data_IF_774305538188
#
_entry.id   IF_774305538188
#
_cell.length_a   1.000
_cell.length_b   1.000
_cell.length_c   1.000
_cell.angle_alpha   90.00
_cell.angle_beta   90.00
_cell.angle_gamma   90.00
#
_symmetry.space_group_name_H-M   'P 1'
#
loop_
_entity.id
_entity.type
_entity.pdbx_description
1 polymer ?
#
# COMPACT_ATOMS: atom_id res chain seq x y z
N UNK A 1 -65.51 10.05 24.41
CA UNK A 1 -64.37 9.00 24.63
C UNK A 1 -63.33 8.95 23.64
N UNK A 2 -62.20 9.82 23.91
CA UNK A 2 -61.38 9.69 22.98
C UNK A 2 -60.29 8.60 23.45
N UNK A 3 -60.20 7.80 22.75
CA UNK A 3 -58.98 6.67 22.75
C UNK A 3 -57.26 7.60 22.72
N UNK A 4 -56.90 7.60 23.85
CA UNK A 4 -55.24 8.30 23.39
C UNK A 4 -54.14 6.84 23.14
N UNK A 5 -53.96 6.51 21.97
CA UNK A 5 -52.69 5.85 21.13
C UNK A 5 -51.33 6.31 21.86
N UNK A 6 -50.71 5.29 22.39
CA UNK A 6 -49.45 5.25 23.01
C UNK A 6 -48.14 5.12 22.12
N UNK A 7 -47.37 6.13 22.89
CA UNK A 7 -46.14 6.50 21.61
C UNK A 7 -44.99 5.25 21.73
N UNK A 8 -45.42 3.87 22.32
CA UNK A 8 -44.33 3.46 23.10
C UNK A 8 -43.85 2.00 22.04
N UNK A 9 -44.49 2.17 20.76
CA UNK A 9 -44.25 0.86 19.74
C UNK A 9 -43.29 1.30 18.57
N UNK A 10 -42.53 2.65 18.53
CA UNK A 10 -41.35 3.10 17.58
C UNK A 10 -39.80 2.98 17.82
N UNK A 11 -39.84 2.47 19.32
CA UNK A 11 -38.27 2.55 19.60
C UNK A 11 -37.71 1.41 19.40
N UNK A 12 -38.35 0.62 18.92
CA UNK A 12 -37.35 -0.62 19.00
C UNK A 12 -36.81 -1.68 17.51
N UNK A 13 -37.18 -0.61 16.70
CA UNK A 13 -36.94 -0.88 14.78
C UNK A 13 -35.59 -0.31 14.50
N UNK A 14 -34.99 0.32 15.32
CA UNK A 14 -33.63 1.41 14.69
C UNK A 14 -32.52 0.82 15.65
N UNK A 15 -32.43 -0.44 16.47
CA UNK A 15 -31.25 -0.99 16.91
C UNK A 15 -30.42 -2.35 16.35
N UNK A 16 -31.21 -2.90 15.59
CA UNK A 16 -30.91 -4.10 14.68
C UNK A 16 -30.06 -3.81 13.32
N UNK A 17 -30.09 -2.64 12.75
CA UNK A 17 -29.27 -1.99 11.72
C UNK A 17 -28.43 -1.90 11.80
N UNK A 18 -27.47 -1.59 12.75
CA UNK A 18 -26.38 -1.03 13.31
C UNK A 18 -25.20 -2.78 13.81
N UNK A 19 -25.75 -3.52 14.00
CA UNK A 19 -24.90 -5.07 14.16
C UNK A 19 -24.74 -5.95 12.61
N UNK A 20 -25.28 -5.51 11.79
CA UNK A 20 -24.93 -6.72 10.42
C UNK A 20 -23.95 -5.52 9.70
N UNK A 21 -22.64 -4.98 10.47
CA UNK A 21 -21.53 -4.99 9.58
C UNK A 21 -21.11 -6.49 9.16
N UNK A 22 -20.72 -6.51 8.40
CA UNK A 22 -20.31 -7.56 7.29
C UNK A 22 -19.23 -8.50 8.38
N UNK A 23 -18.96 -9.59 8.72
CA UNK A 23 -17.71 -10.32 9.84
C UNK A 23 -16.64 -10.22 8.27
N UNK A 24 -16.73 -9.71 7.31
CA UNK A 24 -15.27 -9.53 6.50
C UNK A 24 -14.65 -8.18 7.30
N UNK A 25 -14.77 -7.23 8.11
CA UNK A 25 -14.21 -6.47 8.86
C UNK A 25 -13.37 -6.46 9.75
N UNK A 26 -12.63 -8.31 9.92
CA UNK A 26 -12.50 -8.66 10.91
C UNK A 26 -11.31 -9.37 9.96
N UNK A 27 -10.28 -9.34 8.77
CA UNK A 27 -9.32 -9.48 8.28
C UNK A 27 -8.34 -9.17 9.45
N UNK A 28 -7.54 -9.80 10.36
CA UNK A 28 -6.26 -9.52 10.82
C UNK A 28 -5.42 -9.86 9.83
N UNK A 29 -4.58 -8.75 10.11
CA UNK A 29 -3.03 -8.38 9.24
C UNK A 29 -2.16 -9.44 9.04
N UNK A 30 -1.76 -9.64 10.55
CA UNK A 30 -0.99 -10.65 10.77
C UNK A 30 -1.26 -12.36 10.58
N UNK A 31 -2.59 -12.13 10.71
CA UNK A 31 -3.29 -13.79 10.59
C UNK A 31 -2.97 -13.93 8.96
N UNK A 32 -3.49 -13.50 7.88
CA UNK A 32 -3.40 -13.32 6.63
C UNK A 32 -1.92 -13.31 6.26
N UNK A 33 -0.79 -12.84 7.15
CA UNK A 33 1.01 -13.18 6.65
C UNK A 33 1.07 -14.34 7.12
N UNK A 34 0.58 -15.16 8.61
CA UNK A 34 0.62 -16.35 8.94
C UNK A 34 0.28 -17.52 7.79
N UNK A 35 -1.07 -17.12 7.31
CA UNK A 35 -1.68 -18.07 5.58
C UNK A 35 -0.92 -17.77 4.68
N UNK A 36 -0.51 -16.95 4.56
CA UNK A 36 0.53 -16.65 3.31
C UNK A 36 1.88 -17.46 3.79
N UNK A 37 2.40 -17.31 5.21
CA UNK A 37 3.90 -18.10 5.13
C UNK A 37 3.11 -19.38 5.10
N UNK A 38 1.87 -20.39 5.39
CA UNK A 38 1.92 -21.55 5.25
C UNK A 38 1.18 -22.10 3.83
N UNK A 39 1.65 -21.22 3.01
CA UNK A 39 1.29 -21.14 2.02
C UNK A 39 -0.20 -21.22 1.02
N UNK A 40 -0.83 -20.95 2.43
CA UNK A 40 -2.74 -20.64 1.86
C UNK A 40 -2.66 -19.63 1.23
N UNK A 41 -2.21 -19.79 -0.01
CA UNK A 41 -2.33 -18.78 -1.15
C UNK A 41 -3.87 -17.65 -0.86
N UNK A 42 -4.80 -19.09 -1.20
CA UNK A 42 -6.27 -18.24 -1.81
C UNK A 42 -7.13 -17.77 -0.48
N UNK A 43 -6.82 -18.03 0.67
CA UNK A 43 -7.07 -17.61 2.04
C UNK A 43 -6.37 -16.17 2.30
N UNK A 44 -4.97 -16.22 2.37
CA UNK A 44 -4.45 -15.14 2.65
C UNK A 44 -4.70 -14.03 1.33
N UNK A 45 -5.09 -14.27 0.24
CA UNK A 45 -5.90 -13.12 -0.57
C UNK A 45 -6.84 -12.66 -0.42
N UNK A 46 -7.86 -13.76 -0.08
CA UNK A 46 -9.04 -12.80 0.25
C UNK A 46 -9.09 -11.88 1.49
N UNK A 47 -7.80 -12.28 2.69
CA UNK A 47 -8.04 -11.76 3.90
C UNK A 47 -7.22 -10.29 3.45
N UNK A 48 -5.94 -10.20 2.60
CA UNK A 48 -5.43 -9.04 2.26
C UNK A 48 -6.77 -8.29 1.08
N UNK A 49 -7.03 -8.54 0.27
CA UNK A 49 -8.39 -8.26 -0.34
C UNK A 49 -9.03 -7.14 0.86
N UNK A 50 -9.81 -7.87 1.55
CA UNK A 50 -10.54 -7.17 2.61
C UNK A 50 -9.97 -5.83 3.14
N UNK A 51 -8.66 -6.06 3.88
CA UNK A 51 -7.68 -4.92 4.52
C UNK A 51 -7.33 -3.94 3.17
N UNK A 52 -7.12 -4.59 2.04
CA UNK A 52 -6.99 -3.23 1.10
C UNK A 52 -8.52 -2.57 0.82
N UNK A 53 -9.34 -2.91 0.60
CA UNK A 53 -10.91 -2.21 0.48
C UNK A 53 -11.10 -0.99 1.64
N UNK A 54 -10.15 -1.51 2.83
CA UNK A 54 -10.45 -0.52 4.14
C UNK A 54 -9.55 0.07 3.99
N UNK A 55 -8.14 0.67 3.11
CA UNK A 55 -7.04 0.61 2.49
C UNK A 55 -5.41 0.61 3.71
N UNK A 56 -5.86 -0.55 3.80
CA UNK A 56 -4.44 -0.96 4.82
C UNK A 56 -3.56 -1.23 4.00
N UNK A 57 -2.50 -0.32 4.05
CA UNK A 57 -1.58 -0.31 3.31
C UNK A 57 -0.62 -1.74 3.35
N UNK A 58 0.22 -1.89 4.31
CA UNK A 58 0.65 -3.35 3.94
C UNK A 58 -0.22 -4.85 2.97
N UNK A 59 -1.78 -4.80 3.37
CA UNK A 59 -2.19 -5.78 2.60
C UNK A 59 -2.26 -5.61 0.99
N UNK A 60 -1.84 -4.15 0.70
CA UNK A 60 -1.39 -3.77 -0.77
C UNK A 60 -0.24 -3.54 -1.14
N UNK A 61 0.45 -4.01 -0.10
CA UNK A 61 1.98 -4.34 -0.73
C UNK A 61 1.90 -6.15 -0.64
N UNK A 62 1.01 -6.37 0.25
CA UNK A 62 1.37 -8.00 0.04
C UNK A 62 0.26 -8.68 -1.38
N UNK A 63 -0.38 -8.21 -1.91
CA UNK A 63 -1.20 -8.23 -2.98
C UNK A 63 -0.30 -7.58 -3.99
N UNK A 64 0.76 -6.86 -4.15
CA UNK A 64 1.86 -6.89 -4.81
C UNK A 64 2.67 -7.98 -5.30
N UNK A 65 3.05 -8.20 -3.96
CA UNK A 65 4.25 -9.71 -3.90
C UNK A 65 3.35 -10.47 -4.18
N UNK A 66 1.97 -10.89 -3.79
CA UNK A 66 1.40 -12.02 -4.29
C UNK A 66 1.25 -12.14 -6.24
N UNK A 67 0.89 -11.23 -6.78
CA UNK A 67 0.78 -10.96 -8.26
C UNK A 67 2.15 -10.64 -8.87
N UNK A 68 3.40 -10.40 -7.97
CA UNK A 68 4.66 -10.65 -8.51
C UNK A 68 5.61 -11.60 -9.05
N UNK A 69 5.05 -12.53 -7.81
CA UNK A 69 5.60 -13.78 -7.88
C UNK A 69 4.77 -15.01 -8.16
N UNK A 70 3.84 -14.51 -8.69
CA UNK A 70 2.53 -15.87 -8.91
C UNK A 70 1.86 -16.40 -7.73
N UNK A 71 1.87 -15.87 -6.46
CA UNK A 71 1.28 -17.00 -5.53
C UNK A 71 0.04 -16.65 -5.05
N UNK A 72 -0.36 -17.87 -5.44
CA UNK A 72 -2.21 -18.06 -5.70
C UNK A 72 -2.82 -17.28 -6.71
N UNK A 73 -1.99 -16.79 -7.48
CA UNK A 73 -2.83 -16.19 -8.37
C UNK A 73 -1.45 -15.90 -9.69
N UNK A 74 -1.84 -15.97 -10.97
CA UNK A 74 -0.85 -15.94 -12.03
C UNK A 74 -0.13 -15.07 -11.86
N UNK A 75 1.17 -14.90 -12.09
CA UNK A 75 2.51 -13.71 -12.14
C UNK A 75 1.60 -12.28 -12.99
N UNK A 76 1.69 -11.00 -12.66
CA UNK A 76 1.42 -10.36 -13.62
C UNK A 76 1.68 -8.32 -12.65
N UNK A 77 3.25 -8.28 -13.41
CA UNK A 77 4.08 -7.18 -12.96
C UNK A 77 3.61 -6.00 -13.20
N UNK A 78 2.33 -5.51 -14.03
CA UNK A 78 1.27 -4.45 -13.81
C UNK A 78 0.50 -4.16 -12.98
N UNK A 79 -0.23 -5.51 -12.82
CA UNK A 79 -0.88 -5.03 -11.58
C UNK A 79 0.13 -5.59 -10.36
N UNK A 80 1.19 -6.14 -10.00
CA UNK A 80 1.99 -6.06 -9.02
C UNK A 80 2.25 -4.18 -8.43
N UNK A 81 2.67 -3.58 -9.78
CA UNK A 81 3.20 -2.50 -10.05
C UNK A 81 2.26 -1.16 -9.43
N UNK A 82 0.54 -1.38 -9.92
CA UNK A 82 -0.52 -0.81 -9.19
C UNK A 82 -0.48 -1.05 -7.82
N UNK A 83 -0.72 -2.63 -7.35
CA UNK A 83 -0.71 -2.31 -6.05
C UNK A 83 0.35 -1.65 -4.92
N UNK A 84 1.26 -2.09 -5.35
CA UNK A 84 2.59 -1.74 -4.66
C UNK A 84 2.77 0.36 -5.13
N UNK A 85 2.81 1.04 -5.38
CA UNK A 85 2.30 2.03 -5.83
C UNK A 85 0.69 2.74 -4.81
N UNK A 86 -0.11 2.06 -4.37
CA UNK A 86 -1.22 2.39 -3.75
C UNK A 86 -0.74 2.57 -2.31
N UNK A 87 0.28 0.93 -1.68
CA UNK A 87 1.18 0.90 -1.02
C UNK A 87 2.11 2.25 -0.82
N UNK A 88 2.98 2.76 -1.62
CA UNK A 88 3.65 3.09 -1.81
C UNK A 88 3.39 4.96 -1.35
N UNK A 89 2.18 5.17 -1.71
CA UNK A 89 1.42 6.58 -1.77
C UNK A 89 0.41 6.78 -0.14
N UNK A 90 -0.04 5.94 -0.11
CA UNK A 90 0.07 5.62 1.99
C UNK A 90 1.39 5.26 2.49
N UNK A 91 2.07 5.38 1.90
CA UNK A 91 3.50 5.31 2.98
C UNK A 91 3.96 4.40 3.74
N UNK A 92 4.05 2.76 2.45
CA UNK A 92 4.15 1.80 3.48
C UNK A 92 5.93 1.49 2.55
N UNK A 93 7.13 1.56 3.61
CA UNK A 93 8.19 1.90 3.05
C UNK A 93 8.55 0.56 2.18
N UNK A 94 8.03 -0.59 2.49
CA UNK A 94 7.81 -1.92 1.45
C UNK A 94 7.78 -1.84 -0.06
N UNK A 95 6.34 -1.08 0.00
CA UNK A 95 5.79 -0.61 -0.99
C UNK A 95 6.53 0.08 -2.06
N UNK A 96 7.13 1.22 -0.95
CA UNK A 96 7.97 2.78 -1.78
C UNK A 96 9.49 2.13 -2.17
N UNK A 97 9.92 1.28 -1.48
CA UNK A 97 10.96 0.00 -2.29
C UNK A 97 10.62 -0.33 -3.54
N UNK A 98 9.81 -1.83 -3.38
CA UNK A 98 9.37 -2.54 -4.63
C UNK A 98 9.04 -1.65 -5.18
N UNK A 99 7.88 -0.47 -5.71
CA UNK A 99 7.66 0.76 -6.64
C UNK A 99 8.81 1.07 -6.68
N UNK A 100 9.91 1.84 -6.52
CA UNK A 100 11.02 2.31 -6.64
C UNK A 100 11.67 1.07 -8.01
N UNK A 101 12.14 -0.08 -7.32
CA UNK A 101 12.80 -0.85 -8.24
C UNK A 101 12.17 -1.49 -9.20
N UNK A 102 10.53 -1.43 -9.45
CA UNK A 102 10.08 -1.69 -11.12
C UNK A 102 10.57 -0.88 -11.82
N UNK A 103 10.76 0.17 -10.64
CA UNK A 103 11.24 1.94 -12.53
C UNK A 103 12.42 1.85 -12.67
N UNK A 104 13.10 1.10 -12.09
CA UNK A 104 14.76 0.70 -12.31
C UNK A 104 14.80 -0.01 -13.65
N UNK A 105 13.84 -1.01 -13.37
CA UNK A 105 14.05 -2.33 -14.26
C UNK A 105 13.11 -2.21 -15.32
N UNK A 106 12.06 -1.40 -15.07
CA UNK A 106 10.83 -1.39 -16.66
C UNK A 106 9.78 -2.32 -16.10
N UNK A 107 9.67 -3.10 -15.07
CA UNK A 107 9.03 -4.15 -14.99
C UNK A 107 6.96 -3.68 -14.18
N UNK A 108 6.49 -4.08 -15.58
CA UNK A 108 5.36 -3.57 -15.16
C UNK A 108 5.05 -1.72 -14.85
N UNK A 109 5.94 -1.43 -15.56
CA UNK A 109 5.48 0.10 -15.51
C UNK A 109 7.09 0.54 -16.20
N UNK A 110 6.60 1.97 -17.41
CA UNK A 110 7.88 2.38 -17.78
C UNK A 110 9.10 2.64 -17.31
N UNK A 111 10.12 2.26 -17.59
CA UNK A 111 11.65 2.50 -17.24
C UNK A 111 11.71 3.79 -16.81
N UNK A 112 12.17 4.44 -15.43
CA UNK A 112 12.07 6.03 -15.30
C UNK A 112 13.07 6.04 -14.12
N UNK A 113 14.42 6.10 -14.17
CA UNK A 113 15.71 6.54 -13.18
C UNK A 113 14.89 7.58 -12.08
N UNK A 114 14.29 8.81 -12.33
CA UNK A 114 13.90 9.91 -11.94
C UNK A 114 12.83 9.05 -10.62
N UNK A 115 11.82 8.93 -11.07
CA UNK A 115 10.78 8.00 -10.31
C UNK A 115 11.49 7.70 -9.55
N UNK A 116 12.24 5.96 -9.52
CA UNK A 116 12.96 5.52 -9.41
C UNK A 116 13.95 6.22 -7.61
N UNK A 117 14.69 6.61 -8.35
CA UNK A 117 15.64 7.36 -6.93
C UNK A 117 14.82 8.01 -6.02
N UNK A 118 13.45 9.00 -6.75
CA UNK A 118 12.82 9.55 -5.63
C UNK A 118 12.07 8.74 -4.78
N UNK A 119 11.49 7.48 -5.14
CA UNK A 119 10.72 6.59 -4.37
C UNK A 119 11.36 6.37 -3.62
N UNK A 120 12.84 5.85 -4.02
CA UNK A 120 13.64 4.84 -2.95
C UNK A 120 14.56 6.06 -1.90
N UNK A 121 14.29 7.36 -2.29
CA UNK A 121 14.46 7.96 -0.83
C UNK A 121 13.58 8.42 -0.44
N UNK A 122 12.69 8.47 -0.49
CA UNK A 122 11.42 8.31 0.29
C UNK A 122 11.51 7.25 1.16
N UNK A 123 11.95 5.53 0.69
CA UNK A 123 12.16 4.78 1.47
C UNK A 123 13.15 4.62 2.05
N UNK A 124 14.70 5.03 1.99
CA UNK A 124 15.72 5.33 2.62
C UNK A 124 15.61 6.15 3.67
N UNK A 125 14.34 7.02 3.91
CA UNK A 125 14.10 7.80 5.22
C UNK A 125 13.58 7.04 6.25
N UNK A 126 13.09 5.79 6.46
CA UNK A 126 11.91 4.62 7.23
C UNK A 126 13.48 4.33 8.24
N UNK A 127 13.05 4.64 9.18
CA UNK A 127 13.75 3.93 10.31
C UNK A 127 14.02 2.70 10.57
N UNK A 128 13.99 1.88 9.52
CA UNK A 128 14.00 0.04 9.43
C UNK A 128 15.21 0.08 8.79
N UNK A 129 16.32 -0.55 9.80
CA UNK A 129 17.55 -0.93 9.20
C UNK A 129 17.97 -1.02 7.60
N UNK A 130 17.57 -2.46 8.07
CA UNK A 130 17.35 -3.44 6.41
C UNK A 130 16.63 -3.10 5.04
N UNK A 131 15.68 -2.34 5.29
CA UNK A 131 15.29 -1.77 4.38
C UNK A 131 15.72 -0.66 4.13
N UNK A 132 16.63 0.45 5.03
CA UNK A 132 17.11 1.36 4.40
C UNK A 132 18.00 1.03 3.90
N UNK A 133 18.69 0.63 4.22
CA UNK A 133 20.33 -0.13 3.36
C UNK A 133 19.63 0.17 1.94
N UNK A 134 19.21 -1.45 1.55
CA UNK A 134 18.15 -1.58 0.60
C UNK A 134 18.13 -0.65 -0.23
N UNK A 135 17.23 0.86 0.22
CA UNK A 135 16.80 1.63 -0.63
C UNK A 135 18.20 2.34 -1.27
N UNK A 136 18.65 2.68 -0.13
CA UNK A 136 19.93 2.86 -0.47
C UNK A 136 20.56 2.36 -1.49
N UNK A 137 21.14 1.50 -1.47
CA UNK A 137 21.79 0.10 -2.66
C UNK A 137 20.91 0.34 -3.98
N UNK A 138 20.07 0.80 -4.45
CA UNK A 138 19.24 0.30 -5.27
C UNK A 138 19.12 2.05 -5.75
N UNK A 139 19.07 2.84 -4.76
CA UNK A 139 18.53 4.11 -5.26
C UNK A 139 20.39 4.51 -5.72
N UNK A 140 21.35 4.30 -5.37
CA UNK A 140 22.59 4.74 -5.54
C UNK A 140 22.98 4.20 -6.65
N UNK A 141 22.37 2.25 -7.26
CA UNK A 141 22.37 2.04 -8.59
C UNK A 141 21.50 2.76 -9.47
N UNK A 142 20.23 3.32 -9.50
CA UNK A 142 19.95 4.57 -10.18
C UNK A 142 20.64 5.33 -10.59
N UNK A 143 21.56 6.13 -9.14
CA UNK A 143 22.09 7.44 -9.48
C UNK A 143 23.32 7.27 -10.49
N UNK A 144 23.91 5.62 -10.47
CA UNK A 144 25.16 5.85 -11.35
C UNK A 144 24.52 6.01 -12.79
N UNK A 145 23.34 5.76 -13.35
CA UNK A 145 22.82 5.72 -14.63
C UNK A 145 22.36 7.42 -15.03
N UNK A 146 22.37 8.18 -14.12
CA UNK A 146 21.91 9.43 -13.80
C UNK A 146 22.68 10.36 -14.48
N UNK A 147 22.25 11.98 -14.96
CA UNK A 147 22.99 12.97 -14.56
C UNK A 147 22.56 13.70 -13.61
N UNK A 148 23.59 14.55 -13.19
CA UNK A 148 22.99 15.76 -11.66
C UNK A 148 21.65 16.48 -11.74
N UNK A 149 21.47 16.41 -13.34
CA UNK A 149 19.92 17.45 -13.34
C UNK A 149 19.04 16.60 -12.89
N UNK A 150 18.99 15.26 -13.07
CA UNK A 150 18.00 14.14 -13.07
C UNK A 150 17.76 13.66 -11.72
N UNK A 151 19.16 13.97 -11.12
CA UNK A 151 19.05 13.35 -9.60
C UNK A 151 18.68 14.60 -8.89
N UNK A 152 18.83 15.31 -8.92
CA UNK A 152 17.80 17.49 -8.78
C UNK A 152 16.65 17.08 -8.88
N UNK A 153 16.29 17.19 -9.95
CA UNK A 153 14.86 17.08 -9.95
C UNK A 153 13.84 15.45 -8.60
N UNK A 154 14.53 14.41 -9.68
CA UNK A 154 14.51 13.01 -8.04
C UNK A 154 14.17 13.30 -7.06
N UNK A 155 15.53 14.27 -6.10
CA UNK A 155 15.79 14.86 -4.75
C UNK A 155 14.31 16.07 -4.42
N UNK A 156 14.13 16.86 -5.69
CA UNK A 156 13.13 17.64 -4.97
C UNK A 156 11.36 17.16 -5.50
N UNK A 157 11.47 16.07 -6.32
CA UNK A 157 10.05 15.56 -6.21
C UNK A 157 9.73 14.70 -5.05
N UNK A 158 11.08 13.65 -4.43
CA UNK A 158 10.36 12.99 -2.87
C UNK A 158 10.48 14.37 -1.97
N UNK A 159 11.34 15.49 -1.75
CA UNK A 159 10.66 16.55 -0.95
C UNK A 159 9.71 17.35 -0.96
N UNK A 160 8.69 17.05 -2.01
CA UNK A 160 7.80 17.35 -2.09
C UNK A 160 6.82 16.60 -1.33
N UNK A 161 6.99 15.40 -2.06
CA UNK A 161 5.76 13.78 -1.59
C UNK A 161 6.01 13.54 -0.32
N UNK A 162 6.99 14.12 0.82
CA UNK A 162 6.96 14.25 2.33
C UNK A 162 6.35 15.26 2.56
N UNK A 163 7.08 16.29 2.18
CA UNK A 163 5.96 17.50 2.23
C UNK A 163 4.22 16.87 2.94
N UNK A 164 4.01 16.77 1.41
CA UNK A 164 2.51 16.71 1.38
C UNK A 164 2.09 15.26 2.29
N UNK A 165 2.84 14.26 2.05
CA UNK A 165 2.24 13.31 3.68
C UNK A 165 2.48 13.40 5.00
N UNK A 166 3.38 14.46 5.12
CA UNK A 166 3.11 14.97 6.29
C UNK A 166 2.09 15.79 6.65
N UNK A 167 1.20 15.88 5.66
CA UNK A 167 0.13 17.73 5.64
C UNK A 167 1.09 18.72 5.94
N UNK A 168 2.06 19.25 5.03
CA UNK A 168 2.72 20.48 5.07
C UNK A 168 2.22 21.23 3.99
N UNK A 169 1.81 22.10 3.53
CA UNK A 169 1.35 22.61 2.69
C UNK A 169 2.68 23.83 1.78
N UNK A 170 3.32 23.11 0.83
CA UNK A 170 4.33 23.86 0.06
C UNK A 170 3.66 25.19 -0.40
N UNK A 171 3.92 26.34 0.21
CA UNK A 171 3.42 27.30 -1.00
C UNK A 171 4.63 27.69 -2.22
#
# INVERSE_FOLDING_TARGET
MQRTAHPALIILLTISAVFFLPQRARADFNNAVVSYDLGKFHSARNDFLALAEIGHAGAEFMLGVMRFYGKGVPPDDALAAIWFYKAAIKGNPNGQLAFGSLHIRGLGVRQDLVKAYGWLSVAANRAIPGLQQQAIALRDEAARLMNTYEIAEAMQWASRFKARSAGLTLD
#
